data_IF_427574650313
#
_entry.id   IF_427574650313
#
_cell.length_a   1.000
_cell.length_b   1.000
_cell.length_c   1.000
_cell.angle_alpha   90.00
_cell.angle_beta   90.00
_cell.angle_gamma   90.00
#
_symmetry.space_group_name_H-M   'P 1'
#
loop_
_entity.id
_entity.type
_entity.pdbx_description
1 polymer ?
#
# COMPACT_ATOMS: atom_id res chain seq x y z
N UNK A 1 -42.09 17.40 -11.77
CA UNK A 1 -41.31 18.48 -10.84
C UNK A 1 -40.81 17.77 -10.03
N UNK A 2 -39.49 17.28 -10.51
CA UNK A 2 -38.87 16.06 -9.62
C UNK A 2 -37.49 17.00 -8.80
N UNK A 3 -38.16 16.57 -7.22
CA UNK A 3 -36.82 16.96 -6.25
C UNK A 3 -35.63 16.32 -6.34
N UNK A 4 -34.47 17.29 -6.90
CA UNK A 4 -33.24 16.47 -6.70
C UNK A 4 -32.28 17.15 -5.41
N UNK A 5 -32.36 15.78 -4.53
CA UNK A 5 -31.68 15.68 -3.74
C UNK A 5 -29.95 16.17 -3.45
N UNK A 6 -29.69 17.56 -3.25
CA UNK A 6 -28.27 17.86 -3.14
C UNK A 6 -27.40 17.24 -1.94
N UNK A 7 -26.37 16.57 -2.05
CA UNK A 7 -25.63 15.53 -1.11
C UNK A 7 -25.38 17.45 -0.15
N UNK A 8 -25.24 17.06 1.14
CA UNK A 8 -24.51 18.45 2.27
C UNK A 8 -23.35 18.36 1.74
N UNK A 9 -22.81 18.84 1.63
CA UNK A 9 -21.15 19.61 1.94
C UNK A 9 -20.98 19.87 3.36
N UNK A 10 -19.82 18.88 3.98
CA UNK A 10 -19.12 18.82 4.96
C UNK A 10 -18.35 19.53 4.84
N UNK A 11 -18.15 20.58 5.67
CA UNK A 11 -16.77 21.47 6.12
C UNK A 11 -15.79 21.59 5.78
N UNK A 12 -14.78 22.43 5.14
CA UNK A 12 -13.48 22.62 5.31
C UNK A 12 -12.82 23.10 6.70
N UNK A 13 -12.69 23.04 7.68
CA UNK A 13 -11.98 23.48 8.65
C UNK A 13 -10.89 23.39 8.68
N UNK A 14 -10.05 24.49 8.28
CA UNK A 14 -8.48 24.96 8.57
C UNK A 14 -8.11 24.61 9.99
N UNK A 15 -7.05 23.33 9.74
CA UNK A 15 -6.68 23.10 11.10
C UNK A 15 -5.11 22.96 11.69
N UNK A 16 -5.10 24.06 12.26
CA UNK A 16 -3.95 24.67 12.34
C UNK A 16 -3.48 23.31 13.41
N UNK A 17 -2.32 22.25 13.49
CA UNK A 17 -2.03 21.56 13.87
C UNK A 17 -2.16 20.66 14.36
N UNK A 18 -2.32 19.14 13.61
CA UNK A 18 -3.15 18.32 14.33
C UNK A 18 -2.77 17.52 15.32
N UNK A 19 -3.18 17.71 16.53
CA UNK A 19 -3.03 17.30 17.99
C UNK A 19 -3.11 15.40 17.54
N UNK A 20 -2.30 14.76 18.03
CA UNK A 20 -1.75 13.39 17.53
C UNK A 20 -3.26 12.73 18.28
N UNK A 21 -3.98 12.49 17.52
CA UNK A 21 -5.51 11.39 17.63
C UNK A 21 -5.14 10.50 18.52
N UNK A 22 -5.38 9.86 19.70
CA UNK A 22 -5.53 8.38 20.15
C UNK A 22 -6.40 7.66 19.29
N UNK A 23 -6.63 6.27 19.02
CA UNK A 23 -7.06 5.54 18.49
C UNK A 23 -8.89 5.78 19.21
N UNK A 24 -9.80 5.33 18.54
CA UNK A 24 -10.95 5.36 19.25
C UNK A 24 -10.99 4.04 19.27
N UNK A 25 -10.96 3.49 18.85
CA UNK A 25 -11.16 1.85 18.67
C UNK A 25 -9.92 0.92 18.34
N UNK A 26 -9.68 -0.37 19.28
CA UNK A 26 -8.54 -1.13 19.20
C UNK A 26 -9.47 -2.11 18.67
N UNK A 27 -8.67 -2.80 17.38
CA UNK A 27 -8.97 -4.05 17.15
C UNK A 27 -7.70 -5.35 17.07
N UNK A 28 -7.80 -6.62 17.46
CA UNK A 28 -6.42 -7.43 17.19
C UNK A 28 -7.04 -8.39 16.32
N UNK A 29 -5.73 -9.08 15.98
CA UNK A 29 -5.61 -9.93 14.91
C UNK A 29 -5.94 -11.49 15.79
N UNK A 30 -7.10 -12.28 15.66
CA UNK A 30 -7.48 -13.54 15.84
C UNK A 30 -6.58 -14.64 15.59
N UNK A 31 -4.85 -15.18 15.66
CA UNK A 31 -4.53 -16.28 15.31
C UNK A 31 -4.87 -17.78 15.61
N UNK A 32 -5.79 -17.54 16.16
CA UNK A 32 -6.60 -18.87 16.87
C UNK A 32 -7.94 -19.09 15.87
N UNK A 33 -8.73 -18.47 14.93
CA UNK A 33 -9.53 -18.50 14.06
C UNK A 33 -9.10 -18.24 12.75
N UNK A 34 -7.65 -18.59 12.50
CA UNK A 34 -7.17 -17.69 11.38
C UNK A 34 -7.66 -19.52 9.79
N UNK A 35 -7.81 -19.23 9.12
CA UNK A 35 -7.62 -20.00 7.87
C UNK A 35 -6.36 -19.76 6.91
N UNK A 36 -5.57 -20.45 6.65
CA UNK A 36 -4.84 -20.45 5.66
C UNK A 36 -5.42 -20.92 4.45
N UNK A 37 -4.51 -19.97 3.70
CA UNK A 37 -5.25 -19.41 2.18
C UNK A 37 -4.02 -20.27 1.12
N UNK A 38 -2.50 -19.63 1.35
CA UNK A 38 -1.73 -20.16 0.82
C UNK A 38 -0.62 -20.87 1.97
N UNK A 39 -0.05 -22.21 1.29
CA UNK A 39 0.67 -23.16 2.42
C UNK A 39 1.60 -24.00 1.23
N UNK A 40 2.28 -23.07 0.70
CA UNK A 40 3.41 -23.74 -0.48
C UNK A 40 4.59 -23.65 -0.25
N UNK A 41 5.26 -24.38 0.22
CA UNK A 41 6.93 -24.41 1.09
C UNK A 41 8.06 -23.70 -0.15
N UNK A 42 7.68 -24.30 -1.10
CA UNK A 42 8.34 -23.63 -2.21
C UNK A 42 8.44 -22.39 -2.68
N UNK A 43 7.21 -21.83 -2.59
CA UNK A 43 6.72 -20.68 -2.66
C UNK A 43 7.60 -19.52 -2.50
N UNK A 44 8.53 -18.49 -3.05
CA UNK A 44 8.81 -16.93 -2.49
C UNK A 44 7.78 -15.90 -2.84
N UNK A 45 7.10 -15.51 -2.34
CA UNK A 45 5.58 -14.64 -2.15
C UNK A 45 6.39 -13.42 -1.77
N UNK A 46 6.33 -12.42 -2.40
CA UNK A 46 6.78 -11.23 -2.01
C UNK A 46 5.41 -10.20 -1.40
N UNK A 47 5.80 -9.00 -0.92
CA UNK A 47 5.16 -8.53 0.06
C UNK A 47 3.96 -7.34 -0.83
N UNK A 48 4.02 -7.22 -2.28
CA UNK A 48 3.51 -6.50 -3.11
C UNK A 48 2.12 -7.08 -3.22
N UNK A 49 1.43 -6.93 -2.97
CA UNK A 49 0.02 -7.34 -3.44
C UNK A 49 -1.03 -6.28 -3.61
N UNK A 50 -2.16 -7.07 -4.25
CA UNK A 50 -3.10 -6.43 -4.34
C UNK A 50 -4.94 -7.45 -4.16
N UNK A 51 -5.75 -6.54 -3.75
CA UNK A 51 -7.13 -7.49 -3.27
C UNK A 51 -7.76 -6.98 -4.24
N UNK A 52 -8.72 -7.69 -4.81
CA UNK A 52 -9.86 -7.84 -5.21
C UNK A 52 -10.95 -7.96 -4.45
N UNK A 53 -11.65 -7.34 -3.66
CA UNK A 53 -12.73 -7.50 -2.43
C UNK A 53 -14.09 -8.23 -3.43
N UNK A 54 -14.27 -7.63 -4.54
CA UNK A 54 -15.56 -7.97 -4.89
C UNK A 54 -15.57 -9.46 -5.87
N UNK A 55 -14.44 -9.80 -6.42
CA UNK A 55 -14.28 -11.13 -7.29
C UNK A 55 -13.56 -12.03 -6.16
N UNK A 56 -13.06 -11.64 -5.07
CA UNK A 56 -12.78 -12.42 -4.00
C UNK A 56 -10.80 -13.00 -4.27
N UNK A 57 -10.11 -12.34 -4.95
CA UNK A 57 -9.21 -12.81 -5.61
C UNK A 57 -7.78 -11.74 -4.76
N UNK A 58 -6.71 -12.47 -4.42
CA UNK A 58 -5.57 -12.13 -3.68
C UNK A 58 -4.62 -12.05 -5.08
N UNK A 59 -4.12 -10.90 -5.76
CA UNK A 59 -2.70 -10.68 -6.68
C UNK A 59 -1.56 -10.64 -5.71
N UNK A 60 -0.80 -11.58 -6.42
CA UNK A 60 0.91 -11.46 -5.43
C UNK A 60 1.71 -11.52 -6.45
N UNK A 61 2.94 -10.72 -5.74
CA UNK A 61 4.26 -11.17 -6.14
C UNK A 61 4.95 -12.51 -6.30
N UNK A 62 5.62 -13.23 -6.93
CA UNK A 62 6.00 -14.69 -6.78
C UNK A 62 6.98 -14.70 -7.39
N UNK A 63 8.13 -14.91 -6.45
CA UNK A 63 10.15 -14.58 -7.01
C UNK A 63 10.05 -15.67 -7.84
N UNK A 64 9.43 -17.03 -6.92
CA UNK A 64 9.24 -18.42 -8.27
C UNK A 64 8.68 -18.22 -9.66
N UNK A 65 7.94 -17.33 -9.54
CA UNK A 65 7.29 -17.16 -10.92
C UNK A 65 7.58 -15.50 -11.78
N UNK A 66 8.72 -15.08 -11.81
CA UNK A 66 8.94 -13.57 -11.84
C UNK A 66 8.63 -13.37 -13.08
N UNK A 67 7.94 -14.00 -13.86
CA UNK A 67 7.14 -13.39 -15.80
C UNK A 67 5.56 -12.74 -15.61
N UNK A 68 5.14 -12.91 -13.54
CA UNK A 68 4.43 -12.47 -13.88
C UNK A 68 3.46 -11.92 -12.47
N UNK A 69 2.30 -12.12 -12.56
CA UNK A 69 1.81 -11.74 -11.25
C UNK A 69 0.29 -12.74 -11.30
N UNK A 70 0.36 -13.68 -9.48
CA UNK A 70 -0.21 -14.60 -9.42
C UNK A 70 -1.19 -14.37 -8.59
N UNK A 71 -2.57 -14.94 -9.35
CA UNK A 71 -4.10 -14.75 -8.74
C UNK A 71 -3.98 -15.91 -7.86
N UNK A 72 -4.70 -15.44 -6.82
CA UNK A 72 -5.46 -16.86 -5.60
C UNK A 72 -6.86 -16.54 -5.71
N UNK A 73 -7.60 -17.73 -5.29
CA UNK A 73 -8.79 -17.40 -4.63
C UNK A 73 -8.73 -16.67 -3.04
N UNK A 74 -9.15 -15.92 -2.37
CA UNK A 74 -9.32 -15.77 -1.12
C UNK A 74 -10.31 -16.33 -0.26
N UNK A 75 -11.44 -17.14 -1.43
CA UNK A 75 -12.48 -18.05 -0.70
C UNK A 75 -11.62 -19.58 -0.74
N UNK A 76 -10.94 -19.98 -1.30
CA UNK A 76 -10.57 -21.57 -1.78
C UNK A 76 -9.02 -21.43 -1.59
N UNK A 77 -7.79 -19.97 -1.78
CA UNK A 77 -6.67 -20.60 -1.82
C UNK A 77 -6.24 -21.55 -3.29
N UNK A 78 -7.26 -21.49 -3.90
CA UNK A 78 -6.59 -22.19 -4.97
C UNK A 78 -6.31 -20.86 -6.28
N UNK A 79 -5.19 -21.45 -6.96
CA UNK A 79 -4.49 -20.94 -7.74
C UNK A 79 -5.15 -20.57 -9.04
N UNK A 80 -5.93 -19.55 -9.61
CA UNK A 80 -6.91 -19.19 -10.77
C UNK A 80 -5.90 -19.06 -11.70
N UNK A 81 -4.78 -18.33 -11.88
CA UNK A 81 -4.00 -17.89 -13.36
C UNK A 81 -3.02 -16.96 -12.90
N UNK A 82 -2.04 -16.62 -13.28
CA UNK A 82 -1.06 -16.07 -13.35
C UNK A 82 -1.17 -14.94 -15.01
N UNK A 83 -0.90 -13.39 -14.68
CA UNK A 83 -1.00 -12.10 -15.43
C UNK A 83 0.68 -12.32 -15.92
N UNK A 84 0.34 -12.73 -17.31
CA UNK A 84 1.60 -12.91 -17.86
C UNK A 84 2.23 -11.53 -18.06
N UNK A 85 3.47 -11.02 -17.53
CA UNK A 85 4.05 -9.47 -18.07
C UNK A 85 4.76 -10.41 -19.89
N UNK A 86 3.96 -9.01 -20.45
CA UNK A 86 4.35 -9.21 -22.30
C UNK A 86 5.82 -9.28 -22.36
N UNK A 87 6.35 -10.71 -23.01
CA UNK A 87 8.25 -10.41 -23.33
C UNK A 87 8.62 -9.28 -24.56
N UNK A 88 9.73 -8.94 -24.46
CA UNK A 88 10.53 -8.17 -25.73
C UNK A 88 10.93 -6.77 -24.86
N UNK A 89 10.70 -6.19 -23.79
CA UNK A 89 10.48 -4.52 -23.78
C UNK A 89 11.91 -4.19 -22.92
N UNK A 90 13.17 -5.36 -22.83
CA UNK A 90 14.39 -3.96 -22.07
C UNK A 90 15.06 -4.40 -20.78
N UNK A 91 15.58 -3.41 -19.96
CA UNK A 91 16.23 -3.76 -19.21
C UNK A 91 15.31 -2.99 -18.01
N UNK A 92 14.63 -3.76 -17.19
CA UNK A 92 13.83 -3.24 -15.93
C UNK A 92 12.52 -2.79 -16.37
N UNK A 93 11.91 -3.64 -17.73
CA UNK A 93 10.57 -3.66 -18.22
C UNK A 93 9.44 -4.70 -17.42
N UNK A 94 10.14 -5.13 -16.80
CA UNK A 94 9.60 -6.78 -16.41
C UNK A 94 10.07 -7.81 -17.00
N UNK A 95 10.84 -8.77 -16.41
CA UNK A 95 10.88 -9.29 -15.05
C UNK A 95 11.77 -8.86 -14.23
N UNK A 96 11.25 -9.03 -13.00
CA UNK A 96 12.24 -8.72 -11.63
C UNK A 96 11.69 -7.21 -11.13
N UNK A 97 11.02 -6.47 -11.84
CA UNK A 97 10.66 -5.18 -11.75
C UNK A 97 9.54 -4.58 -11.23
N UNK A 98 8.53 -5.75 -10.50
CA UNK A 98 7.06 -5.20 -10.48
C UNK A 98 7.27 -4.82 -8.70
N UNK A 99 6.80 -3.21 -8.96
CA UNK A 99 7.11 -2.19 -8.03
C UNK A 99 6.01 -2.33 -6.96
N UNK A 100 4.34 -2.48 -7.52
CA UNK A 100 3.13 -2.47 -7.05
C UNK A 100 1.94 -3.02 -7.42
N UNK A 101 1.16 -3.53 -7.47
CA UNK A 101 -0.17 -3.67 -8.00
C UNK A 101 -1.71 -2.41 -7.50
N UNK A 102 -2.92 -2.50 -8.45
CA UNK A 102 -3.91 -2.35 -7.84
C UNK A 102 -4.73 -2.95 -8.24
N UNK A 103 -5.94 -3.12 -8.40
CA UNK A 103 -7.45 -3.68 -8.69
C UNK A 103 -8.38 -2.35 -8.76
N UNK A 104 -8.88 -1.94 -9.81
CA UNK A 104 -9.92 -1.10 -10.62
C UNK A 104 -11.49 -1.76 -9.95
N UNK A 105 -12.49 -0.89 -10.15
CA UNK A 105 -13.29 -1.38 -9.50
C UNK A 105 -13.95 -1.99 -10.39
N UNK A 106 -13.54 -1.94 -11.97
CA UNK A 106 -14.27 -2.76 -12.97
C UNK A 106 -13.49 -4.11 -12.50
N UNK A 107 -12.90 -4.40 -11.67
CA UNK A 107 -12.07 -5.36 -12.07
C UNK A 107 -10.54 -5.30 -12.65
N UNK A 108 -10.17 -4.53 -13.64
CA UNK A 108 -9.01 -4.46 -14.06
C UNK A 108 -7.83 -4.23 -13.10
N UNK A 109 -6.59 -4.87 -13.61
CA UNK A 109 -4.88 -5.15 -12.48
C UNK A 109 -4.61 -4.11 -13.25
N UNK A 110 -4.01 -3.03 -12.48
CA UNK A 110 -2.61 -2.32 -13.01
C UNK A 110 -1.71 -2.78 -12.08
N UNK A 111 -0.41 -3.12 -13.31
CA UNK A 111 0.38 -3.55 -12.08
C UNK A 111 1.86 -2.38 -12.89
N UNK A 112 2.28 -1.89 -11.74
CA UNK A 112 3.91 -1.16 -11.94
C UNK A 112 4.94 -1.26 -11.90
N UNK A 113 5.28 -1.20 -13.16
CA UNK A 113 6.97 -1.56 -13.22
C UNK A 113 7.24 0.00 -12.41
N UNK A 114 8.93 -0.04 -13.47
CA UNK A 114 9.81 0.56 -12.91
C UNK A 114 9.13 2.52 -13.74
N UNK A 115 9.52 1.97 -15.00
CA UNK A 115 8.81 2.87 -15.75
C UNK A 115 7.22 2.86 -16.31
N UNK A 116 7.01 2.00 -16.72
CA UNK A 116 5.26 2.08 -16.60
C UNK A 116 4.33 0.90 -15.99
N UNK A 117 3.04 1.32 -16.39
CA UNK A 117 2.04 0.49 -15.59
C UNK A 117 1.53 -0.05 -16.63
N UNK A 118 1.15 -1.93 -16.61
CA UNK A 118 0.81 -2.65 -17.73
C UNK A 118 -0.66 -2.61 -17.04
N UNK A 119 -1.59 -3.08 -17.70
CA UNK A 119 -2.71 -2.89 -17.93
C UNK A 119 -3.77 -4.64 -18.21
N UNK A 120 -4.46 -5.12 -17.30
CA UNK A 120 -4.66 -6.39 -17.38
C UNK A 120 -6.24 -6.58 -17.00
N UNK A 121 -7.24 -6.86 -17.85
CA UNK A 121 -8.57 -6.80 -17.58
C UNK A 121 -8.99 -7.70 -16.38
N UNK A 122 -9.76 -8.15 -15.96
CA UNK A 122 -10.38 -8.73 -14.58
C UNK A 122 -10.29 -10.20 -15.55
N UNK A 123 -10.32 -10.90 -16.21
CA UNK A 123 -9.49 -12.13 -17.09
C UNK A 123 -8.14 -12.67 -16.62
N UNK A 124 -7.66 -11.62 -16.73
CA UNK A 124 -6.05 -11.45 -16.67
C UNK A 124 -5.45 -11.41 -18.10
N UNK A 125 -5.83 -10.76 -19.55
CA UNK A 125 -5.56 -10.51 -20.81
C UNK A 125 -4.90 -8.97 -20.32
N UNK A 126 -3.30 -9.01 -21.21
CA UNK A 126 -3.02 -7.52 -21.31
C UNK A 126 -3.47 -6.74 -22.00
N UNK A 127 -4.01 -5.65 -21.74
CA UNK A 127 -4.72 -4.84 -22.52
C UNK A 127 -4.08 -3.41 -23.31
N UNK A 128 -2.62 -3.48 -22.61
CA UNK A 128 -1.39 -2.60 -23.02
C UNK A 128 -0.91 -2.15 -21.95
N UNK A 129 -0.06 -0.85 -22.11
CA UNK A 129 0.07 -0.43 -20.89
C UNK A 129 -0.09 1.43 -21.27
N UNK A 130 0.35 2.22 -20.29
CA UNK A 130 0.94 3.65 -19.99
C UNK A 130 2.20 3.92 -19.37
N UNK A 131 2.62 4.84 -19.90
CA UNK A 131 4.23 5.29 -19.60
C UNK A 131 3.88 6.82 -18.93
N UNK A 132 3.68 7.25 -17.39
CA UNK A 132 3.64 8.24 -17.31
C UNK A 132 4.83 8.84 -17.21
N UNK A 133 4.53 10.58 -18.63
CA UNK A 133 5.64 11.37 -18.40
C UNK A 133 6.08 12.72 -17.20
N UNK A 134 6.34 11.49 -16.09
CA UNK A 134 7.49 12.12 -14.90
C UNK A 134 8.78 12.07 -15.15
N UNK A 135 9.61 13.23 -14.64
CA UNK A 135 10.68 12.71 -14.09
C UNK A 135 10.24 12.62 -12.47
N UNK A 136 11.46 12.05 -11.84
CA UNK A 136 12.15 10.97 -12.49
C UNK A 136 11.18 9.70 -13.06
N UNK A 137 11.33 8.85 -14.08
CA UNK A 137 10.70 7.79 -15.01
C UNK A 137 10.36 6.51 -13.80
N UNK A 138 9.72 6.56 -12.92
CA UNK A 138 9.87 5.50 -11.91
C UNK A 138 8.80 5.62 -11.12
N UNK A 139 7.53 5.12 -11.55
CA UNK A 139 6.41 5.37 -10.73
C UNK A 139 6.43 3.56 -9.72
N UNK A 140 6.74 4.06 -8.69
CA UNK A 140 6.98 3.07 -7.51
C UNK A 140 5.35 2.54 -6.99
N UNK A 141 4.35 3.04 -7.16
CA UNK A 141 3.24 2.95 -6.69
C UNK A 141 1.53 3.92 -7.68
N UNK A 142 0.69 2.58 -8.12
CA UNK A 142 0.06 2.81 -8.74
C UNK A 142 -1.81 2.78 -8.06
N UNK A 143 -2.40 3.24 -8.56
CA UNK A 143 -4.09 3.12 -8.05
C UNK A 143 -5.30 3.55 -9.02
N UNK A 144 -6.13 2.88 -8.73
CA UNK A 144 -7.36 3.98 -9.80
C UNK A 144 -7.92 4.94 -9.49
N UNK A 145 -8.36 5.89 -10.28
CA UNK A 145 -8.98 6.77 -9.67
C UNK A 145 -9.93 7.71 -11.52
N UNK A 146 -11.22 6.91 -11.06
CA UNK A 146 -12.07 7.80 -12.44
C UNK A 146 -12.23 6.59 -12.95
N UNK A 147 -11.53 5.29 -12.91
CA UNK A 147 -11.52 4.54 -14.29
C UNK A 147 -10.16 4.72 -14.65
N UNK A 148 -9.04 5.23 -14.57
CA UNK A 148 -7.69 5.05 -15.25
C UNK A 148 -6.11 5.09 -13.82
N UNK A 149 -5.27 4.81 -14.16
CA UNK A 149 -4.16 4.74 -13.78
C UNK A 149 -3.82 5.93 -13.14
N UNK A 150 -3.49 5.60 -12.10
CA UNK A 150 -2.78 7.03 -11.44
C UNK A 150 -1.30 6.78 -10.77
N UNK A 151 -0.55 8.06 -10.22
CA UNK A 151 0.85 7.80 -10.06
C UNK A 151 0.88 8.73 -8.92
N UNK A 152 1.43 8.34 -7.83
CA UNK A 152 1.79 9.63 -6.72
C UNK A 152 3.16 10.68 -7.71
N UNK A 153 2.92 12.12 -7.82
CA UNK A 153 4.30 13.13 -8.12
C UNK A 153 4.61 13.47 -6.16
N UNK A 154 5.58 14.31 -6.90
CA UNK A 154 5.70 15.19 -5.48
C UNK A 154 5.12 15.99 -5.13
N UNK A 155 4.09 16.85 -5.33
CA UNK A 155 2.94 17.66 -5.04
C UNK A 155 1.69 17.31 -5.34
N UNK A 156 1.45 16.01 -5.84
CA UNK A 156 0.51 15.96 -6.33
C UNK A 156 0.15 13.78 -6.49
N UNK A 157 -0.89 13.95 -8.04
CA UNK A 157 -0.99 12.37 -8.97
C UNK A 157 -1.15 12.88 -10.40
N UNK A 158 -0.32 12.05 -10.87
CA UNK A 158 -0.60 12.21 -12.47
C UNK A 158 -1.80 10.91 -12.74
N UNK A 159 -2.97 11.01 -12.93
CA UNK A 159 -3.64 10.15 -13.83
C UNK A 159 -3.41 10.35 -15.05
N UNK A 160 -3.69 8.93 -15.82
CA UNK A 160 -4.20 9.16 -17.16
C UNK A 160 -5.07 9.58 -17.63
N UNK A 161 -5.04 10.70 -18.58
CA UNK A 161 -5.96 11.05 -19.21
C UNK A 161 -6.99 10.76 -20.33
N UNK A 162 -7.44 11.67 -21.55
CA UNK A 162 -8.40 11.02 -22.55
C UNK A 162 -6.49 11.23 -23.69
N UNK A 163 -6.70 10.17 -24.51
CA UNK A 163 -5.97 9.74 -25.80
C UNK A 163 -4.26 9.00 -25.09
N UNK A 164 -4.87 9.03 -23.83
CA UNK A 164 -3.18 8.70 -23.00
C UNK A 164 -2.12 9.49 -22.81
N UNK A 165 -2.58 10.90 -22.62
CA UNK A 165 -2.04 12.20 -22.20
C UNK A 165 -2.20 12.29 -20.42
N UNK A 166 -1.49 12.52 -20.38
CA UNK A 166 -1.51 12.92 -18.76
C UNK A 166 -1.93 13.61 -17.89
N UNK A 167 -2.82 13.75 -16.92
CA UNK A 167 -3.84 14.70 -16.15
C UNK A 167 -3.28 15.03 -14.83
N UNK A 168 -3.01 16.24 -14.75
CA UNK A 168 -2.56 16.83 -13.24
C UNK A 168 -3.79 16.85 -12.28
N UNK A 169 -3.45 16.30 -11.03
CA UNK A 169 -4.02 16.59 -9.70
C UNK A 169 -3.52 17.14 -8.60
N UNK A 170 -4.09 17.92 -8.41
CA UNK A 170 -3.00 18.68 -7.37
C UNK A 170 -2.63 20.51 -7.50
N UNK A 171 -2.43 21.45 -6.59
CA UNK A 171 -2.20 22.61 -7.84
C UNK A 171 -0.70 23.07 -8.39
N UNK A 172 0.37 22.64 -7.65
CA UNK A 172 1.70 22.25 -8.22
C UNK A 172 2.41 21.07 -8.96
N UNK A 173 1.79 20.13 -9.70
CA UNK A 173 2.23 19.30 -10.39
C UNK A 173 2.75 19.83 -11.19
N UNK A 174 4.14 19.39 -11.14
CA UNK A 174 5.07 19.35 -12.57
C UNK A 174 5.25 17.86 -13.33
N UNK A 175 4.08 17.84 -14.06
CA UNK A 175 4.65 16.91 -15.07
C UNK A 175 5.79 17.48 -15.98
N UNK A 176 7.00 17.08 -15.20
CA UNK A 176 8.59 17.70 -15.84
C UNK A 176 8.96 16.92 -17.51
N UNK A 177 8.14 17.81 -18.23
CA UNK A 177 8.81 17.28 -19.68
C UNK A 177 10.21 17.64 -19.54
N UNK A 178 11.14 16.40 -19.52
CA UNK A 178 12.47 16.74 -19.76
C UNK A 178 12.82 15.19 -20.20
N UNK A 179 14.06 15.79 -21.04
CA UNK A 179 14.74 14.68 -21.48
C UNK A 179 15.75 13.66 -20.49
N UNK A 180 15.95 12.36 -20.44
CA UNK A 180 16.21 11.96 -19.15
C UNK A 180 17.89 12.14 -19.26
N UNK A 181 18.54 12.66 -20.27
CA UNK A 181 19.78 12.88 -21.22
C UNK A 181 20.37 14.24 -20.80
N UNK A 182 19.16 14.81 -20.24
CA UNK A 182 19.75 16.74 -19.65
C UNK A 182 19.77 16.33 -18.19
N UNK A 183 19.30 15.31 -17.17
CA UNK A 183 19.37 15.27 -15.87
C UNK A 183 20.25 15.16 -14.93
N UNK A 184 21.20 16.35 -15.14
CA UNK A 184 22.62 16.21 -14.22
C UNK A 184 22.05 15.45 -12.67
N UNK A 185 22.89 14.64 -12.29
CA UNK A 185 22.25 13.88 -11.44
C UNK A 185 23.08 14.58 -9.73
N UNK A 186 21.82 15.70 -9.60
CA UNK A 186 22.31 16.41 -8.73
C UNK A 186 22.14 15.86 -7.53
N UNK A 187 22.33 15.75 -6.27
CA UNK A 187 21.47 15.77 -4.96
C UNK A 187 19.90 16.07 -4.59
N UNK A 188 19.62 17.19 -5.16
CA UNK A 188 17.79 17.30 -5.05
C UNK A 188 17.42 16.19 -5.61
N UNK A 189 17.79 15.86 -7.16
CA UNK A 189 17.17 14.84 -8.06
C UNK A 189 17.36 13.43 -7.47
N UNK A 190 18.26 12.95 -6.96
CA UNK A 190 18.81 11.76 -5.99
C UNK A 190 17.68 11.79 -4.89
N UNK A 191 17.39 12.68 -4.34
CA UNK A 191 16.09 12.96 -2.85
C UNK A 191 15.05 12.89 -3.70
N UNK A 192 14.74 13.44 -4.48
CA UNK A 192 12.94 13.80 -5.14
C UNK A 192 12.86 12.43 -5.89
N UNK A 193 14.08 11.41 -6.28
CA UNK A 193 13.80 10.00 -6.81
C UNK A 193 13.26 9.19 -5.41
N UNK A 194 13.74 9.53 -4.09
CA UNK A 194 13.69 8.37 -3.31
C UNK A 194 12.24 8.81 -2.90
N UNK A 195 11.62 9.87 -2.91
CA UNK A 195 10.66 10.51 -2.72
C UNK A 195 9.74 10.04 -3.34
N UNK A 196 9.61 10.02 -4.61
CA UNK A 196 8.39 9.33 -5.41
C UNK A 196 8.78 7.76 -5.59
N UNK A 197 9.55 6.96 -5.43
CA UNK A 197 10.13 5.87 -5.42
C UNK A 197 9.17 4.90 -3.73
N UNK A 198 9.46 5.81 -3.10
CA UNK A 198 8.78 5.41 -1.45
C UNK A 198 7.28 5.63 -1.28
N UNK A 199 6.91 6.78 -2.56
CA UNK A 199 5.54 7.19 -2.51
C UNK A 199 4.81 6.03 -2.13
N UNK A 200 3.10 6.31 -1.25
CA UNK A 200 2.53 5.34 -1.44
C UNK A 200 0.92 6.03 -1.54
N UNK A 201 0.32 5.34 -2.61
CA UNK A 201 -1.10 6.08 -2.70
C UNK A 201 -1.77 4.84 -3.03
N UNK A 202 -3.36 5.64 -2.74
CA UNK A 202 -4.32 4.80 -2.62
C UNK A 202 -5.92 5.77 -3.18
N UNK A 203 -6.74 4.94 -4.14
CA UNK A 203 -7.55 5.94 -4.80
C UNK A 203 -8.65 5.50 -4.49
N UNK A 204 -9.26 6.24 -4.10
CA UNK A 204 -10.72 6.01 -4.37
C UNK A 204 -11.67 6.97 -5.67
N UNK A 205 -13.12 6.58 -6.04
CA UNK A 205 -13.43 7.41 -7.18
C UNK A 205 -13.02 8.69 -7.83
N UNK A 206 -13.10 9.46 -6.12
CA UNK A 206 -13.35 11.12 -6.39
C UNK A 206 -11.65 12.13 -5.71
N UNK A 207 -10.39 10.68 -4.98
CA UNK A 207 -9.65 11.18 -4.30
C UNK A 207 -8.44 10.10 -4.14
N UNK A 208 -7.46 10.92 -4.48
CA UNK A 208 -5.99 9.97 -4.19
C UNK A 208 -5.46 10.23 -2.78
N UNK A 209 -5.44 9.53 -1.90
CA UNK A 209 -4.54 9.27 -0.79
C UNK A 209 -2.71 9.00 -0.52
N UNK A 210 -1.98 9.77 -0.41
CA UNK A 210 -0.61 9.95 -0.71
C UNK A 210 0.29 10.59 0.50
N UNK A 211 1.05 9.25 0.48
CA UNK A 211 2.08 9.78 1.47
C UNK A 211 3.33 9.50 0.70
N UNK A 212 4.00 10.69 0.96
CA UNK A 212 5.22 10.69 -0.10
C UNK A 212 6.46 10.77 0.95
N UNK A 213 6.63 10.92 2.39
CA UNK A 213 7.57 10.91 3.03
C UNK A 213 7.82 10.27 4.49
N UNK A 214 8.31 9.08 5.19
CA UNK A 214 8.56 8.68 6.28
C UNK A 214 10.04 8.96 6.30
N UNK A 215 10.62 9.43 7.31
CA UNK A 215 12.14 9.22 8.00
C UNK A 215 13.18 9.35 7.14
N UNK A 216 14.14 10.55 6.74
CA UNK A 216 15.02 11.26 5.95
C UNK A 216 15.74 9.94 5.88
N UNK A 217 16.06 9.62 4.57
CA UNK A 217 17.48 8.97 4.24
C UNK A 217 17.84 10.89 3.31
N UNK A 218 18.97 11.02 4.04
CA UNK A 218 18.97 12.50 3.50
C UNK A 218 20.61 11.63 2.44
N UNK A 219 20.93 11.62 1.62
CA UNK A 219 21.89 11.49 0.12
C UNK A 219 23.23 11.91 1.28
N UNK A 220 23.96 11.12 1.99
CA UNK A 220 25.27 11.00 2.81
C UNK A 220 25.28 11.68 4.08
N UNK A 221 23.80 12.35 4.40
CA UNK A 221 23.75 12.66 5.82
C UNK A 221 23.63 11.41 7.22
N UNK A 222 24.75 11.72 8.21
CA UNK A 222 25.23 10.37 9.05
C UNK A 222 23.13 10.29 10.16
N UNK A 223 22.94 9.68 10.92
CA UNK A 223 21.29 9.05 11.35
C UNK A 223 21.51 9.46 12.25
N UNK A 224 21.69 11.17 12.57
CA UNK A 224 21.67 11.52 13.98
C UNK A 224 20.34 12.92 13.96
N UNK A 225 19.89 13.35 12.82
CA UNK A 225 18.75 14.19 13.01
C UNK A 225 17.44 13.24 12.94
N UNK A 226 16.17 13.46 13.83
CA UNK A 226 15.06 13.00 13.44
C UNK A 226 14.27 13.86 12.79
N UNK A 227 14.35 13.53 11.73
CA UNK A 227 13.31 14.10 11.01
C UNK A 227 12.13 13.93 10.63
N UNK A 228 11.08 14.27 10.20
CA UNK A 228 9.42 14.60 10.98
C UNK A 228 8.87 13.57 10.05
N UNK A 229 8.51 12.80 10.90
CA UNK A 229 7.46 11.79 10.60
C UNK A 229 5.97 12.01 10.22
N UNK A 230 5.64 11.92 9.25
CA UNK A 230 4.34 12.14 8.34
C UNK A 230 3.14 11.89 9.81
N UNK A 231 2.61 13.09 10.09
CA UNK A 231 1.80 12.99 11.03
C UNK A 231 0.10 12.59 10.15
N UNK A 232 0.02 12.98 8.71
CA UNK A 232 -1.36 12.87 8.25
C UNK A 232 -0.59 12.37 6.76
N UNK A 233 -1.55 12.09 5.80
CA UNK A 233 -1.75 11.83 4.48
C UNK A 233 -2.29 12.69 3.60
N UNK A 234 -1.89 13.52 2.27
CA UNK A 234 -2.00 14.48 1.65
C UNK A 234 -3.24 13.39 1.01
N UNK A 235 -4.36 14.57 0.61
CA UNK A 235 -5.39 13.90 0.02
C UNK A 235 -5.71 14.89 -1.11
N UNK A 236 -5.56 14.28 -2.33
CA UNK A 236 -5.77 15.38 -3.49
C UNK A 236 -6.83 14.79 -3.90
N UNK A 237 -8.12 15.96 -4.64
CA UNK A 237 -9.21 15.60 -5.00
C UNK A 237 -9.60 15.65 -6.49
N UNK A 238 -10.18 14.97 -7.19
CA UNK A 238 -10.00 14.94 -8.20
C UNK A 238 -10.93 15.31 -9.03
N UNK A 239 -11.07 16.14 -9.85
CA UNK A 239 -12.20 17.24 -10.52
C UNK A 239 -12.29 18.60 -9.54
N UNK A 240 -11.68 18.99 -8.49
CA UNK A 240 -11.92 20.07 -7.54
C UNK A 240 -10.94 20.92 -7.44
N UNK A 241 -9.12 20.29 -7.89
CA UNK A 241 -7.91 20.66 -7.52
C UNK A 241 -8.09 21.18 -5.80
N UNK A 242 -8.70 20.80 -4.85
CA UNK A 242 -8.46 20.35 -3.68
C UNK A 242 -8.21 19.84 -3.03
N UNK A 243 -7.41 20.20 -2.14
CA UNK A 243 -6.25 19.27 -1.27
C UNK A 243 -6.84 19.36 0.11
N UNK A 244 -6.36 17.75 0.69
CA UNK A 244 -6.89 18.01 2.27
C UNK A 244 -5.37 16.94 2.90
N UNK A 245 -6.17 16.80 3.89
CA UNK A 245 -5.01 16.27 4.95
C UNK A 245 -5.71 15.24 6.05
N UNK A 246 -5.69 13.74 5.67
CA UNK A 246 -6.09 13.12 6.82
C UNK A 246 -5.07 12.58 8.14
N UNK A 247 -5.10 12.89 9.02
CA UNK A 247 -4.49 12.45 10.57
C UNK A 247 -4.10 10.65 10.48
N UNK A 248 -2.65 10.45 10.80
CA UNK A 248 -2.00 9.04 10.90
C UNK A 248 -2.41 9.15 12.36
N UNK A 249 -2.92 7.75 12.55
CA UNK A 249 -3.42 7.63 14.45
C UNK A 249 -1.94 7.58 15.07
N UNK A 250 -1.72 8.52 16.50
CA UNK A 250 -0.52 8.78 16.90
C UNK A 250 0.10 7.36 17.26
N UNK A 251 -0.25 6.28 17.99
CA UNK A 251 0.12 5.21 18.64
C UNK A 251 1.06 4.30 16.49
N UNK A 252 -0.08 4.34 15.60
CA UNK A 252 0.75 4.09 14.55
C UNK A 252 1.73 4.99 13.99
N UNK A 253 1.95 6.48 13.83
CA UNK A 253 3.17 7.59 13.37
C UNK A 253 4.33 6.82 14.79
N UNK A 254 3.94 6.77 15.83
CA UNK A 254 4.97 6.18 16.92
C UNK A 254 5.91 5.38 16.93
N UNK A 255 5.29 4.17 16.77
CA UNK A 255 5.94 2.60 15.90
C UNK A 255 5.97 2.67 14.88
N UNK A 256 5.84 3.29 13.43
CA UNK A 256 6.32 3.39 12.72
C UNK A 256 7.67 4.61 11.78
N UNK A 257 7.85 4.81 13.17
CA UNK A 257 8.93 6.14 12.78
C UNK A 257 10.35 6.07 12.21
N UNK A 258 10.54 4.50 12.08
CA UNK A 258 11.77 4.21 11.49
C UNK A 258 11.93 3.77 9.98
N UNK A 259 10.68 3.99 9.34
CA UNK A 259 10.22 2.45 8.11
C UNK A 259 10.03 3.54 6.63
N UNK A 260 9.44 3.38 5.82
CA UNK A 260 9.36 3.80 4.48
C UNK A 260 7.85 4.08 4.54
N UNK A 261 7.24 4.11 5.92
CA UNK A 261 5.82 4.63 5.97
C UNK A 261 4.93 3.78 6.14
N UNK A 262 3.13 3.85 5.68
CA UNK A 262 2.58 2.90 5.73
C UNK A 262 1.78 2.37 4.35
N UNK A 263 2.21 1.03 3.65
CA UNK A 263 1.16 0.45 2.55
C UNK A 263 -0.48 1.21 3.14
N UNK A 264 -0.84 1.61 1.93
CA UNK A 264 -2.44 2.25 1.92
C UNK A 264 -3.18 1.51 0.60
N UNK A 265 -4.23 1.04 1.69
CA UNK A 265 -5.28 -0.10 0.95
C UNK A 265 -6.23 0.19 1.49
N UNK A 266 -7.54 0.02 1.02
CA UNK A 266 -9.12 0.30 1.02
C UNK A 266 -9.29 -1.20 1.61
N UNK A 267 -10.92 -1.14 2.39
CA UNK A 267 -12.20 -2.01 2.60
C UNK A 267 -12.54 -1.90 1.76
N UNK A 268 -13.93 -2.89 2.04
CA UNK A 268 -14.72 -3.26 1.52
C UNK A 268 -16.03 -2.46 1.48
N UNK A 269 -16.02 -1.55 2.06
CA UNK A 269 -16.41 -0.38 2.65
C UNK A 269 -16.29 1.18 2.07
N UNK A 270 -15.29 1.54 1.61
CA UNK A 270 -14.43 2.00 1.09
C UNK A 270 -13.77 2.88 2.52
N UNK A 271 -12.67 2.28 3.25
CA UNK A 271 -12.42 2.84 4.75
C UNK A 271 -10.53 2.66 4.26
N UNK A 272 -9.97 3.64 4.68
CA UNK A 272 -8.40 3.59 4.48
C UNK A 272 -8.10 2.58 5.67
N UNK A 273 -7.21 2.09 4.87
CA UNK A 273 -6.36 1.13 5.55
C UNK A 273 -5.08 1.48 5.47
N UNK A 274 -4.76 1.90 6.83
CA UNK A 274 -2.83 1.91 7.04
C UNK A 274 -2.50 0.58 7.25
N UNK A 275 -1.06 -0.09 6.68
CA UNK A 275 -0.89 -1.36 6.59
C UNK A 275 1.23 -0.62 7.27
N UNK A 276 0.82 -1.11 8.76
CA UNK A 276 2.22 -1.01 9.20
C UNK A 276 3.32 -1.77 8.98
N UNK A 277 4.82 -0.96 8.14
CA UNK A 277 5.53 -2.14 7.67
C UNK A 277 6.96 -1.86 8.56
N UNK A 278 6.91 -3.04 9.28
CA UNK A 278 7.67 -4.02 9.91
C UNK A 278 8.95 -3.63 8.75
N UNK A 279 10.05 -2.83 8.98
CA UNK A 279 11.28 -3.28 8.32
C UNK A 279 12.21 -4.14 9.47
N UNK A 280 12.41 -5.47 9.87
CA UNK A 280 12.93 -5.46 10.76
C UNK A 280 14.35 -4.93 10.90
N UNK A 281 14.40 -3.76 11.61
CA UNK A 281 15.29 -2.99 11.60
C UNK A 281 16.57 -3.54 12.60
N UNK A 282 17.84 -3.83 11.92
CA UNK A 282 19.34 -4.64 12.64
C UNK A 282 19.38 -3.86 14.12
N UNK A 283 18.24 -2.94 14.71
CA UNK A 283 18.50 -2.75 15.85
C UNK A 283 17.74 -3.73 16.94
N UNK A 284 18.31 -4.41 17.94
CA UNK A 284 17.52 -5.22 19.19
C UNK A 284 16.71 -4.20 19.78
N UNK A 285 15.62 -3.53 19.76
CA UNK A 285 14.79 -2.91 20.50
C UNK A 285 13.61 -4.51 20.29
N UNK A 286 14.36 -5.20 21.54
CA UNK A 286 13.04 -5.83 22.12
C UNK A 286 11.18 -5.61 22.54
N UNK A 287 11.01 -5.50 21.73
CA UNK A 287 9.47 -4.66 21.46
C UNK A 287 9.12 -4.31 20.12
N UNK A 288 8.86 -4.87 19.54
CA UNK A 288 8.92 -5.07 18.01
C UNK A 288 6.76 -4.30 17.64
N UNK A 289 6.51 -4.19 16.80
CA UNK A 289 5.15 -3.38 16.27
C UNK A 289 4.22 -3.86 17.20
N UNK A 290 3.42 -3.49 18.34
CA UNK A 290 2.19 -3.62 18.91
C UNK A 290 1.12 -3.43 17.85
N UNK A 291 1.34 -2.08 17.19
CA UNK A 291 0.39 -1.58 16.11
C UNK A 291 0.80 -2.13 14.87
N UNK A 292 0.11 -3.33 14.18
CA UNK A 292 0.83 -3.39 12.65
C UNK A 292 -0.31 -2.61 11.90
N UNK A 293 -1.05 -1.81 12.27
CA UNK A 293 -1.73 -1.11 11.45
C UNK A 293 -2.64 0.02 11.93
N UNK A 294 -4.27 0.62 10.91
CA UNK A 294 -5.08 1.12 10.71
C UNK A 294 -5.97 0.97 10.09
N UNK A 295 -7.09 1.39 10.29
CA UNK A 295 -8.13 1.23 9.42
C UNK A 295 -9.10 2.45 9.54
N UNK A 296 -9.29 3.80 9.06
CA UNK A 296 -9.66 5.09 9.38
C UNK A 296 -10.71 5.55 7.92
N UNK A 297 -12.20 6.13 8.43
CA UNK A 297 -13.03 6.40 7.48
C UNK A 297 -12.94 7.72 7.02
N UNK A 298 -12.20 8.03 5.58
CA UNK A 298 -11.98 9.56 5.57
C UNK A 298 -13.41 10.33 5.56
N UNK A 299 -14.57 9.92 5.70
CA UNK A 299 -15.57 10.90 5.76
C UNK A 299 -15.66 11.69 6.74
N UNK A 300 -15.63 10.55 8.30
CA UNK A 300 -15.87 11.02 9.33
C UNK A 300 -14.95 11.37 10.28
N UNK A 301 -13.87 10.54 9.93
CA UNK A 301 -12.14 10.73 10.57
C UNK A 301 -12.08 9.81 12.14
N UNK A 302 -13.06 8.63 12.18
CA UNK A 302 -12.92 7.12 12.58
C UNK A 302 -11.97 6.71 12.29
N UNK A 303 -11.26 6.09 13.08
CA UNK A 303 -10.52 5.33 13.34
C UNK A 303 -10.21 4.59 14.31
N UNK A 304 -10.13 2.80 13.43
CA UNK A 304 -9.24 2.06 14.72
C UNK A 304 -7.76 1.06 14.38
N UNK A 305 -7.45 1.18 15.17
CA UNK A 305 -5.87 0.48 15.41
C UNK A 305 -5.90 -1.14 14.99
N UNK A 306 -5.00 -1.61 14.72
CA UNK A 306 -5.01 -3.06 14.18
C UNK A 306 -3.75 -3.40 14.55
N UNK A 307 -3.79 -4.33 15.73
CA UNK A 307 -2.57 -5.26 17.14
C UNK A 307 -2.66 -6.21 16.60
N UNK A 308 -1.13 -6.77 16.84
CA UNK A 308 -0.72 -7.88 17.18
C UNK A 308 -0.81 -8.31 18.36
N UNK A 309 -1.50 -9.32 18.69
CA UNK A 309 -1.60 -9.97 20.00
C UNK A 309 -0.09 -10.75 20.72
N UNK A 310 -0.04 -11.71 19.20
CA UNK A 310 1.10 -12.00 19.56
C UNK A 310 2.88 -11.67 19.44
N UNK A 311 3.48 -11.47 20.44
CA UNK A 311 4.84 -11.35 20.73
C UNK A 311 5.90 -11.26 19.90
N UNK A 312 5.72 -12.22 18.92
CA UNK A 312 6.57 -12.56 18.37
C UNK A 312 6.71 -12.25 16.76
N UNK A 313 7.36 -10.79 16.50
CA UNK A 313 7.56 -9.76 15.82
C UNK A 313 7.75 -10.11 14.35
N UNK A 314 8.55 -11.02 14.30
CA UNK A 314 9.20 -11.29 13.33
C UNK A 314 8.77 -12.28 12.58
N UNK A 315 7.60 -13.05 12.53
CA UNK A 315 6.77 -13.89 11.35
C UNK A 315 5.75 -13.11 11.12
N UNK A 316 4.41 -13.06 11.21
CA UNK A 316 3.45 -11.83 10.27
C UNK A 316 3.72 -10.96 9.79
N UNK A 317 3.44 -10.52 8.69
CA UNK A 317 3.37 -9.31 8.13
C UNK A 317 2.01 -8.58 7.34
N UNK A 318 1.44 -8.21 8.09
CA UNK A 318 -0.25 -7.33 7.59
C UNK A 318 0.08 -7.14 5.90
N UNK A 319 -0.52 -7.76 5.42
CA UNK A 319 -0.76 -7.39 3.60
C UNK A 319 -2.08 -6.70 3.17
N UNK A 320 -2.97 -6.32 4.38
CA UNK A 320 -4.13 -5.83 3.91
C UNK A 320 -5.73 -6.25 4.57
N UNK A 321 -6.95 -6.12 4.62
CA UNK A 321 -7.91 -6.45 4.93
C UNK A 321 -8.62 -6.65 4.07
N UNK A 322 -9.44 -7.92 4.26
CA UNK A 322 -9.80 -8.96 3.67
C UNK A 322 -11.76 -9.10 4.10
N UNK A 323 -12.67 -8.16 3.77
CA UNK A 323 -13.79 -8.37 4.94
C UNK A 323 -13.20 -8.20 5.90
N UNK A 324 -13.85 -8.76 7.40
CA UNK A 324 -13.86 -8.55 8.47
C UNK A 324 -12.34 -9.11 8.72
N UNK A 325 -11.58 -9.62 8.04
CA UNK A 325 -10.29 -10.55 8.06
C UNK A 325 -8.77 -9.53 7.84
N UNK A 326 -7.76 -9.46 8.87
CA UNK A 326 -6.46 -9.10 8.37
C UNK A 326 -6.28 -10.17 7.13
N UNK A 327 -5.77 -10.26 5.85
CA UNK A 327 -4.63 -11.20 5.04
C UNK A 327 -3.13 -10.95 6.30
N UNK A 328 -2.78 -12.15 6.23
CA UNK A 328 -1.06 -12.15 6.73
C UNK A 328 -0.10 -13.19 6.25
N UNK A 329 0.80 -12.65 5.81
CA UNK A 329 1.91 -13.34 4.92
C UNK A 329 2.87 -13.39 6.38
N UNK A 330 3.06 -14.87 6.25
CA UNK A 330 4.43 -15.86 7.45
C UNK A 330 5.71 -15.76 6.67
N UNK A 331 6.42 -15.04 7.50
CA UNK A 331 7.77 -15.08 6.45
C UNK A 331 8.03 -16.64 6.82
N UNK A 332 8.90 -16.88 5.22
CA UNK A 332 9.83 -18.49 5.21
C UNK A 332 10.92 -18.34 6.53
N UNK A 333 10.98 -19.59 6.89
CA UNK A 333 11.85 -19.77 8.00
C UNK A 333 12.26 -21.25 7.84
N UNK A 334 13.84 -21.18 7.42
CA UNK A 334 14.66 -22.42 7.39
C UNK A 334 14.96 -22.84 8.54
N UNK A 335 15.14 -23.44 9.22
CA UNK A 335 15.57 -24.23 10.20
C UNK A 335 16.76 -25.59 10.08
N UNK A 336 18.16 -24.79 9.99
CA UNK A 336 19.07 -25.86 9.81
C UNK A 336 20.16 -26.27 11.03
N UNK A 337 20.79 -27.93 10.90
CA UNK A 337 22.15 -27.85 11.90
C UNK A 337 23.31 -27.86 11.59
N UNK A 338 23.84 -26.67 11.86
CA UNK A 338 25.49 -26.11 11.26
C UNK A 338 26.16 -26.26 13.02
N UNK A 339 27.18 -27.32 12.90
CA UNK A 339 28.10 -27.82 13.90
C UNK A 339 27.24 -27.72 14.75
N UNK A 340 26.31 -28.89 15.64
CA UNK A 340 25.34 -29.31 16.04
C UNK A 340 24.76 -28.38 17.09
N UNK A 341 24.70 -26.78 16.52
CA UNK A 341 23.92 -25.45 17.02
C UNK A 341 22.81 -25.70 15.71
N UNK A 342 21.27 -25.42 16.40
CA UNK A 342 20.24 -24.77 15.69
C UNK A 342 20.82 -23.09 15.28
N UNK A 343 20.54 -23.27 13.58
CA UNK A 343 20.47 -21.98 13.16
C UNK A 343 19.17 -21.73 12.44
N UNK A 344 18.49 -20.71 12.17
CA UNK A 344 17.61 -20.33 12.05
C UNK A 344 17.15 -19.00 11.04
N UNK A 345 17.59 -19.46 9.68
CA UNK A 345 17.55 -18.41 8.76
C UNK A 345 15.68 -17.81 8.32
N UNK A 346 15.81 -16.30 8.59
CA UNK A 346 14.68 -15.90 7.71
C UNK A 346 14.66 -15.01 6.64
N UNK A 347 13.86 -15.33 5.77
CA UNK A 347 13.93 -15.07 4.59
C UNK A 347 12.85 -13.74 4.17
N UNK A 348 13.19 -13.01 3.36
CA UNK A 348 12.66 -11.81 3.17
C UNK A 348 11.05 -12.02 2.33
N UNK A 349 10.60 -13.17 2.05
CA UNK A 349 9.19 -13.91 1.45
C UNK A 349 8.97 -14.65 2.03
N UNK A 350 7.43 -14.80 1.86
CA UNK A 350 6.64 -15.52 2.48
C UNK A 350 6.04 -17.04 1.63
N UNK A 351 5.71 -18.01 2.26
CA UNK A 351 5.78 -18.92 1.65
C UNK A 351 4.07 -19.42 2.22
N UNK A 352 3.67 -19.01 2.95
CA UNK A 352 2.37 -19.02 4.05
C UNK A 352 1.89 -17.90 3.76
N UNK A 353 0.04 -17.57 3.29
CA UNK A 353 -1.01 -16.41 3.74
C UNK A 353 -1.86 -17.29 4.42
N UNK A 354 -2.61 -16.19 5.18
CA UNK A 354 -3.78 -16.19 5.95
C UNK A 354 -4.50 -15.58 6.06
N UNK A 355 -6.00 -15.82 6.09
CA UNK A 355 -7.09 -14.79 6.86
C UNK A 355 -7.26 -14.67 8.65
N UNK A 356 -7.01 -13.96 8.87
CA UNK A 356 -7.34 -14.15 10.47
C UNK A 356 -8.05 -13.02 10.52
N UNK A 357 -9.44 -13.43 11.41
CA UNK A 357 -10.13 -12.19 12.23
C UNK A 357 -10.25 -11.48 12.79
N UNK A 358 -10.94 -9.85 12.56
CA UNK A 358 -10.15 -9.25 13.15
C UNK A 358 -11.08 -8.93 13.99
N UNK A 359 -10.86 -9.09 15.93
CA UNK A 359 -11.66 -8.75 17.07
C UNK A 359 -11.19 -7.68 17.69
N UNK A 360 -12.39 -6.47 17.95
CA UNK A 360 -12.25 -5.36 18.77
C UNK A 360 -12.02 -6.09 20.42
N UNK A 361 -10.87 -5.29 20.81
CA UNK A 361 -10.86 -5.30 21.90
C UNK A 361 -11.34 -3.99 23.17
N UNK A 362 -10.97 -3.11 22.51
CA UNK A 362 -11.29 -1.96 23.26
C UNK A 362 -11.77 -0.55 22.45
N UNK A 363 -12.46 0.33 23.08
CA UNK A 363 -12.83 1.55 22.39
C UNK A 363 -14.23 1.60 21.92
N UNK A 364 -14.65 2.47 21.40
CA UNK A 364 -16.10 2.62 21.24
C UNK A 364 -16.17 2.46 19.80
N UNK A 365 -16.94 0.90 18.78
CA UNK A 365 -17.31 0.95 17.74
C UNK A 365 -17.36 2.45 16.68
N UNK A 366 -16.90 2.58 15.68
CA UNK A 366 -17.05 3.44 14.82
C UNK A 366 -18.36 2.79 13.85
N UNK A 367 -19.42 3.54 13.75
CA UNK A 367 -20.44 3.44 12.85
C UNK A 367 -19.61 2.81 11.50
N UNK A 368 -20.39 1.38 10.67
CA UNK A 368 -19.99 1.51 9.14
C UNK A 368 -18.59 1.09 9.51
N UNK A 369 -17.35 1.24 10.71
CA UNK A 369 -16.54 0.01 10.45
C UNK A 369 -16.83 -1.64 10.49
N UNK A 370 -15.39 -1.95 10.48
CA UNK A 370 -15.77 -3.35 10.45
C UNK A 370 -15.97 -3.89 11.59
N UNK A 371 -17.62 -4.68 11.48
CA UNK A 371 -17.79 -5.32 12.10
C UNK A 371 -17.10 -6.48 12.90
N UNK A 372 -16.31 -6.24 13.84
CA UNK A 372 -15.90 -7.42 14.71
C UNK A 372 -16.43 -8.11 15.61
N UNK A 373 -15.73 -9.45 15.65
CA UNK A 373 -16.91 -10.66 15.93
C UNK A 373 -16.60 -10.72 17.39
N UNK A 374 -17.82 -10.24 18.30
CA UNK A 374 -17.54 -10.54 18.98
C UNK A 374 -16.80 -12.10 19.94
#
# INVERSE_FOLDING_TARGET
MSRVALPLLIAVGWVFGADAVSAQQVLEIDYSAGRTIIDDPWRAIHWRTAIDRERRVLYLRDWEEPDGVMAFSLDTGEWIRTLMAPEGDGPQELPEGVETMSVAPDGRVYVSGKVRILEFDPQGEYLGHWTPNLAPRMSGAVCDIGGQPAVPTRNGVVRRGGEGSDEAIGENVSVISGDPEDWDKTDEFIDELWRVQRARILCMPHAAFVVTEYGGLQSGGTPSNPVAKPDSLAIFYYGSNREGRLPIPAALAADQALTTGPLLETDNRGHVVLLGVSMPTLIAQEGGFWDMGAVMDPENGCQAVIRNPEKNMMQPRFMGVYQDSAVIGYLYREETMENGQRVITHHNYANRVALHPLRRVSGTPCPGMLTSVN
#
